data_IF_821499039477
#
_entry.id   IF_821499039477
#
_cell.length_a   1.000
_cell.length_b   1.000
_cell.length_c   1.000
_cell.angle_alpha   90.00
_cell.angle_beta   90.00
_cell.angle_gamma   90.00
#
_symmetry.space_group_name_H-M   'P 1'
#
loop_
_entity.id
_entity.type
_entity.pdbx_description
1 polymer ?
#
# COMPACT_ATOMS: atom_id res chain seq x y z
N UNK A 1 26.06 2.51 -12.41
CA UNK A 1 25.29 4.13 -12.56
C UNK A 1 24.92 5.01 -13.48
N UNK A 2 24.34 5.78 -13.83
CA UNK A 2 23.92 6.43 -14.72
C UNK A 2 24.37 7.97 -14.56
N UNK A 3 24.32 8.95 -15.83
CA UNK A 3 24.25 10.81 -15.47
C UNK A 3 22.88 10.79 -14.63
N UNK A 4 21.72 10.21 -15.41
CA UNK A 4 20.54 10.00 -14.97
C UNK A 4 20.19 10.34 -13.38
N UNK A 5 20.90 9.87 -12.69
CA UNK A 5 20.95 10.18 -11.39
C UNK A 5 21.52 11.48 -10.58
N UNK A 6 22.90 11.60 -11.10
CA UNK A 6 23.16 13.24 -10.94
C UNK A 6 22.21 14.36 -11.49
N UNK A 7 21.74 14.12 -12.81
CA UNK A 7 20.59 14.95 -13.55
C UNK A 7 18.93 14.83 -12.25
N UNK A 8 19.00 13.87 -11.67
CA UNK A 8 17.57 13.83 -10.75
C UNK A 8 17.83 14.03 -9.43
N UNK A 9 19.03 14.60 -8.97
CA UNK A 9 19.51 15.57 -7.61
C UNK A 9 19.26 16.51 -8.32
N UNK A 10 19.94 17.08 -9.31
CA UNK A 10 20.28 18.62 -9.81
C UNK A 10 18.58 18.92 -10.47
N UNK A 11 17.73 17.99 -10.51
CA UNK A 11 16.05 18.83 -10.83
C UNK A 11 15.66 18.85 -9.70
N UNK A 12 15.52 17.71 -8.75
CA UNK A 12 15.47 18.08 -7.30
C UNK A 12 15.45 19.08 -6.57
N UNK A 13 16.58 19.20 -6.65
CA UNK A 13 17.23 20.62 -6.23
C UNK A 13 16.96 21.49 -6.75
N UNK A 14 16.53 22.07 -8.01
CA UNK A 14 15.96 23.15 -8.50
C UNK A 14 14.90 23.07 -8.30
N UNK A 15 14.00 22.23 -8.51
CA UNK A 15 12.41 22.47 -8.02
C UNK A 15 12.15 22.86 -6.72
N UNK A 16 13.21 22.32 -5.80
CA UNK A 16 12.77 22.41 -4.42
C UNK A 16 12.77 24.48 -4.40
N UNK A 17 14.14 24.95 -4.98
CA UNK A 17 14.34 26.03 -4.39
C UNK A 17 13.57 27.04 -5.64
N UNK A 18 12.62 26.39 -6.21
CA UNK A 18 11.40 26.84 -7.13
C UNK A 18 10.48 27.46 -5.99
N UNK A 19 9.99 26.19 -5.26
CA UNK A 19 8.88 25.51 -4.06
C UNK A 19 9.44 26.84 -3.32
N UNK A 20 10.37 27.13 -2.66
CA UNK A 20 11.09 27.83 -1.62
C UNK A 20 10.63 29.64 -1.97
N UNK A 21 11.15 29.84 -3.15
CA UNK A 21 11.23 31.21 -3.66
C UNK A 21 9.50 31.27 -3.57
N UNK A 22 8.82 30.75 -4.10
CA UNK A 22 7.01 31.18 -4.24
C UNK A 22 6.45 31.04 -3.24
N UNK A 23 7.26 30.34 -1.72
CA UNK A 23 6.41 29.95 -1.27
C UNK A 23 6.12 30.96 0.26
N UNK A 24 5.26 31.28 0.92
CA UNK A 24 4.46 32.38 1.49
C UNK A 24 4.91 32.42 2.88
N UNK A 25 4.79 31.09 3.84
CA UNK A 25 5.35 30.56 5.24
C UNK A 25 6.93 30.48 5.35
N UNK A 26 7.61 31.60 5.55
CA UNK A 26 9.09 31.46 5.68
C UNK A 26 9.21 29.97 6.07
N UNK A 27 8.68 29.37 7.44
CA UNK A 27 9.12 28.10 7.84
C UNK A 27 9.51 27.18 6.42
N UNK A 28 8.51 26.96 6.06
CA UNK A 28 8.03 26.24 4.96
C UNK A 28 9.07 26.15 4.05
N UNK A 29 9.54 27.63 3.41
CA UNK A 29 9.81 28.35 2.28
C UNK A 29 11.91 27.82 2.92
N UNK A 30 12.03 27.75 4.14
CA UNK A 30 13.04 27.59 4.92
C UNK A 30 13.53 26.02 4.20
N UNK A 31 12.25 25.25 5.06
CA UNK A 31 12.77 23.66 4.86
C UNK A 31 12.76 23.45 3.25
N UNK A 32 11.94 24.08 2.31
CA UNK A 32 12.38 23.77 0.65
C UNK A 32 13.96 23.95 0.38
N UNK A 33 14.34 25.16 0.84
CA UNK A 33 15.60 25.68 0.79
C UNK A 33 16.46 24.80 1.52
N UNK A 34 16.50 24.17 2.62
CA UNK A 34 17.41 22.92 3.27
C UNK A 34 17.10 22.11 2.52
N UNK A 35 16.19 21.43 2.13
CA UNK A 35 16.19 20.14 0.65
C UNK A 35 17.08 20.44 -0.31
N UNK A 36 16.50 21.52 -1.32
CA UNK A 36 17.36 21.96 -2.08
C UNK A 36 18.88 21.95 -1.65
N UNK A 37 19.64 22.17 -0.15
CA UNK A 37 20.70 22.65 -0.28
C UNK A 37 21.76 20.70 -0.28
N UNK A 38 20.70 19.77 0.64
CA UNK A 38 20.87 18.83 0.48
C UNK A 38 20.88 17.97 -0.74
N UNK A 39 19.91 17.85 -1.81
CA UNK A 39 20.04 17.68 -3.15
C UNK A 39 21.13 18.11 -3.77
N UNK A 40 21.51 19.33 -3.90
CA UNK A 40 23.25 19.52 -4.76
C UNK A 40 23.98 18.91 -3.92
N UNK A 41 24.02 18.52 -2.58
CA UNK A 41 25.14 17.66 -1.90
C UNK A 41 25.46 16.77 -2.34
N UNK A 42 24.29 15.91 -2.82
CA UNK A 42 23.98 14.37 -3.34
C UNK A 42 24.69 14.59 -4.69
N UNK A 43 24.05 15.40 -5.47
CA UNK A 43 24.82 15.70 -6.94
C UNK A 43 26.25 15.77 -6.80
N UNK A 44 26.48 16.52 -6.20
CA UNK A 44 28.24 17.10 -5.91
C UNK A 44 28.59 15.76 -5.40
N UNK A 45 28.20 14.53 -4.55
CA UNK A 45 29.35 13.17 -3.78
C UNK A 45 29.12 12.70 -5.03
N UNK A 46 27.74 12.76 -6.24
CA UNK A 46 27.75 11.38 -7.07
C UNK A 46 28.75 11.96 -8.17
N UNK A 47 29.09 13.22 -8.24
CA UNK A 47 29.72 13.76 -9.12
C UNK A 47 31.43 13.16 -8.85
N UNK A 48 31.45 13.25 -7.92
CA UNK A 48 32.87 13.41 -6.80
C UNK A 48 33.38 11.48 -7.34
N UNK A 49 32.27 10.80 -7.47
CA UNK A 49 32.34 8.94 -7.02
C UNK A 49 32.89 8.71 -9.23
N UNK A 50 32.12 9.69 -9.40
CA UNK A 50 32.71 9.89 -11.28
C UNK A 50 33.58 10.34 -11.80
N UNK A 51 34.58 10.93 -10.96
CA UNK A 51 35.69 11.91 -10.99
C UNK A 51 35.32 12.97 -11.92
N UNK A 52 34.34 13.69 -11.86
CA UNK A 52 34.06 14.80 -12.76
C UNK A 52 34.03 15.54 -11.13
N UNK A 53 34.46 16.64 -12.02
CA UNK A 53 34.64 18.19 -11.23
C UNK A 53 33.03 18.71 -10.69
N UNK A 54 33.36 19.51 -9.13
CA UNK A 54 32.19 19.76 -8.92
C UNK A 54 31.39 20.72 -10.03
N UNK A 55 32.26 21.64 -11.20
CA UNK A 55 32.18 22.74 -12.28
C UNK A 55 31.10 22.16 -13.11
N UNK A 56 31.20 20.89 -13.07
CA UNK A 56 30.30 19.73 -14.63
C UNK A 56 29.02 19.13 -14.20
N UNK A 57 28.44 20.02 -12.68
CA UNK A 57 27.16 19.38 -13.03
C UNK A 57 26.41 20.34 -13.94
N UNK A 58 25.59 18.80 -14.48
CA UNK A 58 24.64 19.18 -15.75
C UNK A 58 23.34 20.54 -15.38
N UNK A 59 23.30 21.22 -15.95
CA UNK A 59 21.93 21.93 -15.88
C UNK A 59 20.70 21.52 -15.83
N UNK A 60 19.96 22.26 -15.01
CA UNK A 60 18.37 21.63 -15.02
C UNK A 60 17.58 21.13 -16.17
N UNK A 61 17.14 20.30 -15.94
CA UNK A 61 16.55 18.97 -17.87
C UNK A 61 15.77 19.89 -18.21
N UNK A 62 15.26 20.10 -19.20
CA UNK A 62 14.27 20.23 -20.09
C UNK A 62 12.77 19.79 -19.02
N UNK A 63 12.93 18.79 -18.28
CA UNK A 63 11.71 18.05 -17.74
C UNK A 63 11.36 19.28 -16.72
N UNK A 64 12.22 19.58 -16.01
CA UNK A 64 12.44 20.62 -14.40
C UNK A 64 11.44 21.60 -15.18
N UNK A 65 11.93 22.40 -15.89
CA UNK A 65 11.95 23.90 -16.65
C UNK A 65 10.20 23.60 -17.53
N UNK A 66 10.07 22.54 -17.73
CA UNK A 66 8.63 22.49 -17.88
C UNK A 66 7.65 22.60 -16.93
N UNK A 67 8.31 21.73 -15.54
CA UNK A 67 7.79 21.83 -14.30
C UNK A 67 7.66 23.24 -14.14
N UNK A 68 8.61 23.58 -14.00
CA UNK A 68 8.53 25.35 -13.24
C UNK A 68 7.59 26.00 -14.49
N UNK A 69 6.95 25.92 -15.52
CA UNK A 69 6.69 26.20 -16.33
C UNK A 69 4.73 26.23 -15.95
N UNK A 70 4.37 25.14 -15.63
CA UNK A 70 3.29 24.47 -15.49
C UNK A 70 3.17 25.13 -14.11
N UNK A 71 4.06 24.90 -12.67
CA UNK A 71 3.56 25.12 -11.66
C UNK A 71 3.50 27.30 -11.45
N UNK A 72 4.04 28.10 -12.41
CA UNK A 72 3.81 28.95 -12.53
C UNK A 72 1.73 29.58 -12.97
N UNK A 73 1.54 28.52 -14.00
CA UNK A 73 0.52 28.52 -14.95
C UNK A 73 -0.77 27.68 -13.75
N UNK A 74 -0.48 26.85 -13.00
CA UNK A 74 -1.67 25.72 -12.42
C UNK A 74 -1.50 26.27 -11.16
N UNK A 75 -0.36 26.23 -10.17
CA UNK A 75 0.30 26.58 -9.33
C UNK A 75 1.25 25.35 -8.39
N UNK A 76 2.04 25.78 -7.56
CA UNK A 76 2.87 25.32 -6.92
C UNK A 76 2.70 23.38 -6.95
N UNK A 77 1.64 23.24 -6.37
CA UNK A 77 1.26 22.14 -5.66
C UNK A 77 1.52 20.87 -7.13
N UNK A 78 1.25 20.90 -8.45
CA UNK A 78 2.01 20.03 -9.36
C UNK A 78 3.24 20.40 -9.24
N UNK A 79 4.00 21.06 -8.89
CA UNK A 79 5.95 21.10 -8.64
C UNK A 79 5.81 19.93 -7.15
N UNK A 80 5.16 20.27 -6.43
CA UNK A 80 5.03 19.57 -5.13
C UNK A 80 4.89 17.88 -5.30
N UNK A 81 3.96 17.28 -6.32
CA UNK A 81 3.35 16.03 -6.71
C UNK A 81 4.00 15.46 -7.21
N UNK A 82 4.72 16.68 -8.10
CA UNK A 82 6.19 15.90 -9.13
C UNK A 82 7.17 15.11 -8.60
N UNK A 83 7.35 16.43 -7.54
CA UNK A 83 8.60 16.21 -6.53
C UNK A 83 8.35 14.58 -5.93
N UNK A 84 6.92 14.64 -5.39
CA UNK A 84 6.76 13.37 -4.35
C UNK A 84 7.00 12.29 -5.03
N UNK A 85 6.26 12.13 -6.37
CA UNK A 85 6.60 11.01 -7.48
C UNK A 85 7.59 10.85 -7.69
N UNK A 86 8.95 11.90 -8.12
CA UNK A 86 9.92 11.41 -8.12
C UNK A 86 10.77 11.12 -6.92
N UNK A 87 10.60 11.17 -5.83
CA UNK A 87 11.21 10.68 -4.65
C UNK A 87 10.61 9.04 -3.90
N UNK A 88 9.70 9.01 -4.73
CA UNK A 88 8.72 7.68 -4.65
C UNK A 88 9.42 7.06 -5.84
N UNK A 89 9.90 6.83 -6.70
CA UNK A 89 10.48 6.81 -7.65
C UNK A 89 11.68 5.92 -7.12
N UNK A 90 12.84 7.04 -6.81
CA UNK A 90 13.76 6.85 -6.25
C UNK A 90 13.61 5.90 -5.35
N UNK A 91 13.34 5.73 -4.35
CA UNK A 91 12.90 4.97 -3.24
C UNK A 91 12.94 3.46 -3.31
N UNK A 92 12.14 3.76 -4.28
CA UNK A 92 11.51 2.06 -5.08
C UNK A 92 12.62 1.72 -6.03
N UNK A 93 13.15 2.36 -7.05
CA UNK A 93 14.45 1.89 -7.22
C UNK A 93 16.19 2.08 -7.16
N UNK A 94 16.19 2.33 -5.61
CA UNK A 94 17.15 2.14 -4.97
C UNK A 94 16.67 0.90 -4.29
N UNK A 95 15.75 0.29 -3.49
CA UNK A 95 15.49 -1.04 -3.21
C UNK A 95 16.27 -2.06 -4.50
N UNK A 96 15.46 -1.63 -5.43
CA UNK A 96 16.13 -2.67 -6.54
C UNK A 96 17.23 -2.83 -6.88
N UNK A 97 18.10 -1.37 -6.47
CA UNK A 97 19.63 -1.54 -6.96
C UNK A 97 20.33 -2.00 -5.76
N UNK A 98 20.05 -1.94 -4.57
CA UNK A 98 21.03 -2.42 -3.70
C UNK A 98 21.08 -4.23 -3.37
N UNK A 99 20.08 -4.54 -3.72
CA UNK A 99 19.82 -6.40 -4.15
C UNK A 99 21.07 -6.61 -4.84
N UNK A 100 21.44 -5.86 -6.05
CA UNK A 100 22.44 -6.30 -6.96
C UNK A 100 24.02 -5.45 -6.82
N UNK A 101 24.33 -4.66 -6.38
CA UNK A 101 25.50 -4.20 -5.94
C UNK A 101 26.00 -3.65 -4.95
N UNK A 102 25.61 -4.03 -3.61
CA UNK A 102 26.07 -4.19 -2.76
C UNK A 102 26.53 -2.05 -2.40
N UNK A 103 25.35 -1.20 -2.83
CA UNK A 103 26.15 0.39 -2.57
C UNK A 103 25.69 0.66 -1.40
N UNK A 104 27.23 1.50 -1.01
CA UNK A 104 27.02 2.19 0.16
C UNK A 104 26.84 3.41 -0.22
N UNK A 105 26.04 4.28 0.49
CA UNK A 105 25.77 6.04 -0.11
C UNK A 105 24.47 6.29 1.22
N UNK A 106 24.50 6.82 1.87
CA UNK A 106 23.07 7.55 2.31
C UNK A 106 22.18 7.88 1.41
N UNK A 107 20.53 7.58 2.03
CA UNK A 107 19.79 7.95 0.78
C UNK A 107 18.43 8.53 1.08
N UNK A 108 18.37 9.61 1.56
CA UNK A 108 17.47 10.53 2.52
C UNK A 108 15.97 10.70 1.72
N UNK A 109 15.68 9.40 0.76
CA UNK A 109 14.82 9.24 0.00
C UNK A 109 13.31 9.51 0.78
N UNK A 110 13.45 8.89 1.83
CA UNK A 110 12.08 8.35 2.74
C UNK A 110 11.90 9.62 3.44
N UNK A 111 12.44 10.81 4.51
CA UNK A 111 12.46 11.65 4.81
C UNK A 111 11.89 12.83 4.17
N UNK A 112 12.87 12.78 2.43
CA UNK A 112 11.90 14.01 1.26
C UNK A 112 10.77 13.92 1.82
N UNK A 113 9.94 12.03 1.08
CA UNK A 113 8.57 11.89 0.99
C UNK A 113 8.08 11.84 1.91
N UNK A 114 8.10 12.26 3.41
CA UNK A 114 7.50 12.43 4.94
C UNK A 114 8.07 13.69 4.69
N UNK A 115 8.95 14.82 4.58
CA UNK A 115 8.58 15.93 4.54
C UNK A 115 7.78 16.53 3.56
N UNK A 116 7.53 16.37 2.41
CA UNK A 116 6.44 16.34 1.56
C UNK A 116 5.01 16.30 1.63
N UNK A 117 4.77 14.93 2.22
CA UNK A 117 3.62 14.54 3.03
C UNK A 117 3.01 15.28 4.12
N UNK A 118 4.34 15.89 4.69
CA UNK A 118 3.42 16.65 6.07
C UNK A 118 3.23 18.18 5.47
N UNK A 119 4.10 18.80 4.92
CA UNK A 119 3.80 20.30 4.26
C UNK A 119 2.40 19.86 3.19
N UNK A 120 2.16 19.00 2.74
CA UNK A 120 0.96 18.57 1.88
C UNK A 120 0.03 18.46 2.85
N UNK A 121 -0.03 18.29 3.75
CA UNK A 121 -1.47 18.22 5.22
C UNK A 121 -1.33 19.21 6.17
N UNK A 122 -0.66 19.93 6.17
CA UNK A 122 -0.80 21.01 6.64
C UNK A 122 -1.07 22.26 5.62
N UNK A 123 -0.60 22.62 4.33
CA UNK A 123 -1.32 23.21 3.31
C UNK A 123 -2.44 23.88 3.21
N UNK A 124 -2.92 24.69 3.75
CA UNK A 124 -4.60 25.14 3.69
C UNK A 124 -5.06 25.48 2.65
N UNK A 125 -4.70 25.09 1.46
CA UNK A 125 -4.80 25.39 0.07
C UNK A 125 -4.84 24.95 -1.20
N UNK A 126 -4.61 23.41 -0.92
CA UNK A 126 -4.75 22.45 -1.13
C UNK A 126 -5.97 21.92 -1.97
N UNK A 127 -5.92 21.92 -3.10
CA UNK A 127 -7.75 21.69 -4.08
C UNK A 127 -8.19 20.20 -3.68
N UNK A 128 -9.46 20.18 -3.46
CA UNK A 128 -9.80 18.74 -3.17
C UNK A 128 -9.53 17.47 -4.20
N UNK A 129 -9.27 18.12 -5.14
CA UNK A 129 -8.79 17.30 -6.53
C UNK A 129 -7.40 16.32 -6.30
N UNK A 130 -6.45 17.22 -5.57
CA UNK A 130 -4.83 16.93 -5.60
C UNK A 130 -4.82 15.95 -4.30
N UNK A 131 -6.01 16.67 -2.90
CA UNK A 131 -5.81 15.44 -1.90
C UNK A 131 -5.82 14.24 -2.19
N UNK A 132 -7.26 14.06 -2.93
CA UNK A 132 -7.96 12.64 -3.28
C UNK A 132 -6.97 11.88 -4.70
N UNK A 133 -6.01 12.72 -4.92
CA UNK A 133 -5.09 11.78 -5.74
C UNK A 133 -3.78 11.16 -4.55
N UNK A 134 -3.66 11.98 -3.56
CA UNK A 134 -2.87 11.50 -2.18
C UNK A 134 -3.60 10.75 -1.00
N UNK A 135 -4.82 10.53 -1.06
CA UNK A 135 -5.82 10.20 0.18
C UNK A 135 -5.40 8.55 0.13
N UNK A 136 -4.38 7.98 -0.25
CA UNK A 136 -4.70 6.22 -0.71
C UNK A 136 -3.61 5.51 0.92
N UNK A 137 -3.75 6.16 1.73
CA UNK A 137 -2.99 5.66 2.81
C UNK A 137 -3.49 5.88 4.12
N UNK A 138 -4.62 6.25 4.49
CA UNK A 138 -4.95 5.82 6.51
C UNK A 138 -6.42 4.64 6.07
N UNK A 139 -5.61 3.42 6.45
CA UNK A 139 -6.35 2.71 6.70
C UNK A 139 -6.26 2.30 8.15
N UNK A 140 -7.21 3.02 9.18
CA UNK A 140 -6.82 2.68 10.77
C UNK A 140 -6.80 0.95 11.04
N UNK A 141 -5.82 0.36 12.08
CA UNK A 141 -5.80 -0.77 11.95
C UNK A 141 -6.56 -1.10 12.54
N UNK A 142 -7.60 -1.17 13.57
CA UNK A 142 -8.54 -1.81 14.25
C UNK A 142 -9.59 -2.34 13.17
N UNK A 143 -10.01 -1.50 12.26
CA UNK A 143 -11.08 -1.84 11.50
C UNK A 143 -10.30 -2.72 10.45
N UNK A 144 -9.33 -3.29 10.00
CA UNK A 144 -8.36 -3.94 9.20
C UNK A 144 -8.85 -5.46 9.50
N UNK A 145 -9.22 -5.93 10.77
CA UNK A 145 -9.05 -7.45 10.99
C UNK A 145 -10.49 -7.90 10.64
N UNK A 146 -11.60 -6.95 10.87
CA UNK A 146 -13.42 -7.43 10.56
C UNK A 146 -13.56 -7.17 9.64
N UNK A 147 -12.86 -6.52 8.99
CA UNK A 147 -12.98 -6.36 7.37
C UNK A 147 -12.48 -7.38 6.45
N UNK A 148 -11.41 -7.25 7.05
CA UNK A 148 -10.57 -8.63 5.79
C UNK A 148 -11.51 -9.70 6.35
N UNK A 149 -11.37 -10.59 7.53
CA UNK A 149 -12.83 -11.38 7.92
C UNK A 149 -13.86 -11.48 6.91
N UNK A 150 -14.53 -10.21 7.05
CA UNK A 150 -15.92 -10.44 5.90
C UNK A 150 -15.59 -10.34 4.77
N UNK A 151 -14.18 -9.98 4.26
CA UNK A 151 -13.82 -10.09 2.88
C UNK A 151 -13.42 -11.61 2.53
N UNK A 152 -12.79 -12.35 3.37
CA UNK A 152 -12.32 -13.37 3.39
C UNK A 152 -13.76 -14.51 3.50
N UNK A 153 -14.66 -14.07 4.39
CA UNK A 153 -15.99 -15.17 4.32
C UNK A 153 -16.65 -14.49 3.12
N UNK A 154 -16.96 -13.74 2.61
CA UNK A 154 -16.95 -12.99 1.60
C UNK A 154 -17.02 -14.16 0.00
N UNK A 155 -15.58 -13.88 -0.01
CA UNK A 155 -14.90 -14.57 -1.39
C UNK A 155 -15.35 -16.39 -1.20
N UNK A 156 -15.02 -16.91 0.60
CA UNK A 156 -15.13 -18.34 0.17
C UNK A 156 -16.25 -18.54 -0.42
N UNK A 157 -17.39 -17.53 0.19
CA UNK A 157 -19.18 -17.84 -0.11
C UNK A 157 -19.48 -18.01 -1.49
N UNK A 158 -18.72 -16.73 -2.22
CA UNK A 158 -19.03 -16.36 -3.65
C UNK A 158 -18.59 -17.42 -4.58
N UNK A 159 -17.19 -17.65 -4.13
CA UNK A 159 -15.92 -18.24 -4.98
C UNK A 159 -16.97 -19.93 -4.77
N UNK A 160 -17.24 -20.45 -3.87
CA UNK A 160 -17.64 -21.60 -3.85
C UNK A 160 -18.44 -21.95 -4.51
N UNK A 161 -19.67 -21.15 -4.04
CA UNK A 161 -21.27 -21.51 -4.85
C UNK A 161 -21.38 -21.41 -6.20
N UNK A 162 -20.45 -20.39 -7.08
CA UNK A 162 -20.43 -20.10 -7.94
C UNK A 162 -19.88 -21.73 -8.72
N UNK A 163 -18.59 -21.92 -8.72
CA UNK A 163 -18.18 -23.47 -8.34
C UNK A 163 -19.43 -24.36 -8.24
N UNK A 164 -19.77 -24.92 -7.47
CA UNK A 164 -20.77 -25.77 -6.87
C UNK A 164 -21.84 -25.82 -7.99
N UNK A 165 -22.37 -24.57 -8.37
CA UNK A 165 -23.71 -24.37 -9.01
C UNK A 165 -23.28 -24.06 -10.47
N UNK A 166 -21.93 -24.27 -10.59
CA UNK A 166 -21.29 -24.39 -12.66
C UNK A 166 -21.54 -26.16 -12.72
N UNK A 167 -20.94 -27.24 -11.65
CA UNK A 167 -20.71 -28.29 -11.71
C UNK A 167 -22.34 -28.99 -11.61
N UNK A 168 -23.12 -28.41 -10.60
CA UNK A 168 -24.21 -28.80 -10.74
C UNK A 168 -25.15 -28.39 -12.02
N UNK A 169 -24.58 -27.28 -12.97
CA UNK A 169 -25.50 -27.19 -14.16
C UNK A 169 -24.76 -28.46 -15.38
N UNK A 170 -23.70 -28.61 -15.41
CA UNK A 170 -22.96 -29.95 -15.44
C UNK A 170 -23.57 -31.12 -15.96
N UNK A 171 -24.03 -31.38 -14.41
CA UNK A 171 -24.42 -32.79 -14.35
C UNK A 171 -25.65 -33.30 -13.00
N UNK A 172 -25.78 -34.41 -13.12
CA UNK A 172 -27.18 -34.56 -12.15
C UNK A 172 -26.64 -35.49 -10.95
N UNK A 173 -25.26 -35.39 -10.93
CA UNK A 173 -24.70 -35.96 -9.56
C UNK A 173 -24.58 -35.70 -8.21
N UNK A 174 -25.00 -35.69 -7.45
CA UNK A 174 -24.62 -35.65 -6.04
C UNK A 174 -23.18 -35.50 -5.78
N UNK A 175 -22.77 -36.94 -5.72
CA UNK A 175 -21.06 -36.79 -5.74
C UNK A 175 -20.08 -36.04 -6.27
N UNK A 176 -20.31 -35.66 -7.62
CA UNK A 176 -20.01 -34.70 -8.24
C UNK A 176 -19.69 -33.43 -7.90
N UNK A 177 -20.46 -33.00 -7.59
CA UNK A 177 -20.81 -31.31 -7.33
C UNK A 177 -20.71 -31.17 -5.70
N UNK A 178 -20.39 -32.75 -4.34
CA UNK A 178 -19.66 -32.51 -3.27
C UNK A 178 -18.31 -32.54 -3.48
N UNK A 179 -17.58 -33.07 -4.47
CA UNK A 179 -16.20 -33.62 -4.34
C UNK A 179 -15.67 -32.59 -5.00
N UNK A 180 -16.40 -31.62 -6.21
CA UNK A 180 -15.95 -30.32 -6.35
C UNK A 180 -15.83 -29.26 -5.72
N UNK A 181 -17.01 -29.02 -5.19
CA UNK A 181 -17.26 -28.37 -3.35
C UNK A 181 -16.48 -28.46 -2.42
N UNK A 182 -16.07 -29.76 -2.08
CA UNK A 182 -14.90 -30.22 -1.04
C UNK A 182 -13.36 -29.77 -1.49
N UNK A 183 -13.09 -29.85 -2.68
CA UNK A 183 -12.14 -29.86 -3.31
C UNK A 183 -11.45 -28.44 -3.49
N UNK A 184 -12.97 -27.51 -4.22
CA UNK A 184 -12.59 -26.00 -4.02
C UNK A 184 -12.43 -25.42 -3.27
N UNK A 185 -13.46 -25.94 -1.84
CA UNK A 185 -13.09 -25.00 -0.34
C UNK A 185 -12.24 -25.55 -0.46
N UNK A 186 -11.42 -26.39 0.00
CA UNK A 186 -9.61 -27.05 0.41
C UNK A 186 -8.74 -25.90 -0.44
N UNK A 187 -8.72 -25.92 -1.67
CA UNK A 187 -7.69 -25.71 -2.45
C UNK A 187 -8.19 -23.74 -2.61
N UNK A 188 -8.89 -23.03 -2.39
CA UNK A 188 -9.39 -22.04 -1.90
C UNK A 188 -8.86 -21.16 -0.94
N UNK A 189 -9.56 -22.28 0.29
CA UNK A 189 -8.78 -21.81 1.68
C UNK A 189 -7.38 -21.86 1.80
N UNK A 190 -6.54 -22.83 1.29
CA UNK A 190 -5.16 -22.87 1.24
C UNK A 190 -4.65 -22.14 0.40
N UNK A 191 -4.56 -21.41 -0.51
CA UNK A 191 -4.32 -20.84 -1.87
C UNK A 191 -4.86 -19.21 -0.53
N UNK A 192 -5.91 -18.86 -0.57
CA UNK A 192 -5.99 -17.67 0.44
C UNK A 192 -5.01 -17.04 1.70
N UNK A 193 -4.80 -18.65 2.47
CA UNK A 193 -3.77 -18.75 3.88
C UNK A 193 -2.77 -18.59 3.07
N UNK A 194 -1.88 -18.75 2.18
CA UNK A 194 -0.79 -18.78 1.30
C UNK A 194 -0.41 -17.59 0.98
N UNK A 195 -1.10 -17.26 0.40
CA UNK A 195 -1.26 -15.47 -0.15
C UNK A 195 -1.19 -14.88 1.18
N UNK A 196 -1.84 -14.58 1.88
CA UNK A 196 -2.06 -14.11 3.09
C UNK A 196 -0.81 -14.07 3.45
N UNK A 197 -0.18 -15.35 4.29
CA UNK A 197 0.78 -15.28 4.43
C UNK A 197 2.17 -14.67 4.03
N UNK A 198 2.29 -14.82 2.85
CA UNK A 198 3.32 -14.52 1.69
C UNK A 198 3.70 -12.90 1.74
N UNK A 199 2.13 -12.35 1.62
CA UNK A 199 1.79 -10.92 1.77
C UNK A 199 2.12 -10.34 3.27
N UNK A 200 1.92 -10.80 4.06
CA UNK A 200 2.32 -10.38 5.40
C UNK A 200 4.07 -10.45 5.73
N UNK A 201 4.34 -11.91 5.54
CA UNK A 201 5.44 -11.79 5.54
C UNK A 201 6.72 -10.93 5.08
N UNK A 202 6.14 -10.88 3.64
CA UNK A 202 7.06 -10.13 2.25
C UNK A 202 6.90 -8.56 3.54
N UNK A 203 5.63 -8.01 3.75
CA UNK A 203 5.69 -6.68 4.08
C UNK A 203 6.99 -6.74 5.89
N UNK A 204 6.46 -7.71 6.56
CA UNK A 204 7.29 -7.62 7.68
C UNK A 204 9.00 -7.86 7.07
N UNK A 205 9.50 -8.67 6.29
CA UNK A 205 10.79 -8.59 5.11
C UNK A 205 11.53 -7.40 5.23
N UNK A 206 10.25 -6.54 4.35
CA UNK A 206 10.35 -5.59 4.01
C UNK A 206 10.77 -4.23 4.46
N UNK A 207 9.98 -4.23 5.78
CA UNK A 207 10.36 -3.65 7.21
C UNK A 207 11.60 -3.83 7.49
N UNK A 208 11.95 -4.90 7.73
CA UNK A 208 13.05 -5.61 9.15
C UNK A 208 14.26 -5.09 8.09
N UNK A 209 14.47 -4.99 6.86
CA UNK A 209 15.62 -4.50 5.83
C UNK A 209 15.62 -3.24 6.20
N UNK A 210 14.28 -2.47 5.71
CA UNK A 210 14.27 -0.40 6.15
C UNK A 210 14.80 -0.18 7.42
N UNK A 211 14.50 -0.70 8.27
CA UNK A 211 15.05 -0.57 9.53
C UNK A 211 16.29 -1.00 9.72
N UNK A 212 16.58 -2.55 9.41
CA UNK A 212 18.46 -2.98 9.45
C UNK A 212 19.56 -1.26 8.53
N UNK A 213 18.70 -1.37 7.47
CA UNK A 213 19.65 -0.03 6.51
C UNK A 213 19.02 1.35 6.99
N UNK A 214 18.44 1.64 7.43
CA UNK A 214 18.03 2.93 8.71
C UNK A 214 19.11 3.23 9.63
N UNK A 215 19.06 2.11 10.17
CA UNK A 215 20.62 1.87 11.76
C UNK A 215 21.71 1.88 10.77
N UNK A 216 22.04 1.48 9.94
CA UNK A 216 23.48 1.27 8.69
C UNK A 216 23.58 2.88 8.55
N UNK A 217 22.46 3.78 8.09
CA UNK A 217 23.07 5.13 8.02
C UNK A 217 23.37 5.76 9.05
N UNK A 218 22.33 5.85 10.37
CA UNK A 218 22.46 6.33 11.82
C UNK A 218 23.76 6.06 12.33
N UNK A 219 23.95 4.46 12.04
CA UNK A 219 25.89 4.53 12.46
C UNK A 219 26.67 5.08 11.44
N UNK A 220 27.01 5.24 10.03
CA UNK A 220 27.62 5.67 9.27
C UNK A 220 27.36 7.28 9.08
N UNK A 221 26.77 8.04 9.44
CA UNK A 221 26.39 9.53 9.28
C UNK A 221 25.20 10.30 9.84
N UNK A 222 25.45 10.11 11.51
CA UNK A 222 24.59 10.69 12.62
C UNK A 222 24.06 12.15 12.63
N UNK A 223 25.23 13.06 12.15
CA UNK A 223 24.81 14.76 11.61
C UNK A 223 24.04 14.80 10.55
N UNK A 224 24.10 13.61 9.41
CA UNK A 224 22.74 13.81 8.64
C UNK A 224 21.51 13.24 9.11
N UNK A 225 21.13 12.21 9.68
CA UNK A 225 20.21 11.73 10.18
C UNK A 225 19.43 12.79 11.59
N UNK A 226 20.64 13.47 12.07
CA UNK A 226 20.41 14.20 13.03
C UNK A 226 19.49 16.19 12.26
N UNK A 227 19.97 15.73 10.99
CA UNK A 227 19.37 16.96 10.16
C UNK A 227 18.12 16.78 9.47
N UNK A 228 18.12 15.76 8.79
CA UNK A 228 16.80 14.97 8.24
C UNK A 228 15.53 14.99 9.24
N UNK A 229 15.96 14.50 10.85
CA UNK A 229 14.82 14.71 11.72
C UNK A 229 14.34 16.07 12.23
N UNK A 230 15.17 16.69 12.02
CA UNK A 230 15.06 18.02 12.44
C UNK A 230 14.37 18.96 11.40
N UNK A 231 14.64 18.15 10.28
CA UNK A 231 13.82 18.84 9.15
C UNK A 231 12.51 18.24 9.07
N UNK A 232 11.60 17.04 9.53
CA UNK A 232 10.88 16.23 9.60
C UNK A 232 10.24 16.77 10.65
N UNK A 233 10.13 17.40 11.97
CA UNK A 233 10.18 18.33 12.50
C UNK A 233 9.29 19.66 12.32
N UNK A 234 10.65 20.06 11.89
CA UNK A 234 10.09 21.39 11.10
C UNK A 234 8.86 21.38 10.01
N UNK A 235 8.76 20.50 9.04
CA UNK A 235 7.62 19.81 7.95
C UNK A 235 6.57 20.19 8.75
N UNK A 236 6.42 19.63 10.20
CA UNK A 236 5.58 19.52 10.95
C UNK A 236 4.74 20.71 11.85
N UNK A 237 5.60 22.16 11.71
CA UNK A 237 5.29 23.57 12.12
C UNK A 237 6.38 23.51 13.58
N UNK A 238 6.73 23.38 13.68
CA UNK A 238 7.95 23.26 15.33
C UNK A 238 9.20 24.13 14.37
N UNK A 239 9.40 24.86 15.29
CA UNK A 239 10.09 26.09 14.98
C UNK A 239 11.34 25.58 14.65
N UNK A 240 12.78 25.93 14.31
CA UNK A 240 14.02 25.73 13.58
C UNK A 240 14.50 25.18 15.24
N UNK A 241 14.93 26.33 16.15
CA UNK A 241 15.61 25.92 17.25
C UNK A 241 15.19 24.66 18.05
N UNK A 242 13.71 24.86 17.68
CA UNK A 242 12.86 23.72 18.57
C UNK A 242 13.60 22.45 18.12
N UNK A 243 12.78 22.24 16.81
CA UNK A 243 13.26 20.57 15.75
C UNK A 243 15.16 20.81 16.28
N UNK A 244 15.44 21.20 15.81
CA UNK A 244 16.97 20.76 16.07
C UNK A 244 17.28 20.78 17.28
N UNK A 245 16.84 21.25 18.40
CA UNK A 245 16.81 21.00 19.53
C UNK A 245 16.53 19.41 20.22
N UNK A 246 15.64 19.00 19.72
CA UNK A 246 14.53 17.76 19.89
C UNK A 246 15.35 16.92 19.04
N UNK A 247 15.56 17.44 17.61
CA UNK A 247 16.45 16.38 17.01
C UNK A 247 17.93 15.81 17.52
N UNK A 248 18.92 16.63 18.18
CA UNK A 248 19.66 16.60 18.61
C UNK A 248 20.03 15.84 20.19
N UNK A 249 18.59 15.98 20.97
CA UNK A 249 18.79 15.17 22.25
C UNK A 249 18.28 13.68 21.80
N UNK A 250 17.22 13.69 21.00
CA UNK A 250 17.00 12.25 20.34
C UNK A 250 17.81 11.37 20.03
N UNK A 251 19.19 11.71 19.16
CA UNK A 251 20.26 11.62 18.83
C UNK A 251 21.73 11.37 19.30
N UNK A 252 21.31 11.52 21.25
CA UNK A 252 21.96 11.43 22.03
C UNK A 252 22.06 9.76 22.02
N UNK A 253 20.88 9.23 22.25
CA UNK A 253 20.87 7.56 22.63
C UNK A 253 20.41 6.87 21.05
N UNK A 254 21.18 6.04 20.36
CA UNK A 254 21.05 5.56 19.07
C UNK A 254 19.97 4.91 19.01
N UNK A 255 19.63 3.75 20.16
CA UNK A 255 18.46 3.19 20.06
C UNK A 255 17.03 3.81 20.08
N UNK A 256 17.18 5.09 20.64
CA UNK A 256 16.04 5.87 20.42
C UNK A 256 15.91 6.70 19.61
N UNK A 257 17.14 7.08 18.77
CA UNK A 257 16.99 8.00 17.54
C UNK A 257 16.67 6.65 16.53
N UNK A 258 16.99 5.38 15.78
CA UNK A 258 16.44 4.56 15.53
C UNK A 258 14.92 4.34 15.68
N UNK A 259 14.54 3.91 16.63
CA UNK A 259 13.33 3.77 16.95
C UNK A 259 12.47 5.27 16.46
N UNK A 260 12.87 6.12 16.59
CA UNK A 260 12.18 7.94 16.27
C UNK A 260 12.23 7.92 14.28
N UNK A 261 13.63 7.72 14.08
CA UNK A 261 13.44 7.73 12.40
C UNK A 261 12.63 6.21 11.71
N UNK A 262 12.55 5.52 12.26
CA UNK A 262 11.70 4.22 12.24
C UNK A 262 9.98 4.91 11.77
N UNK A 263 9.73 5.64 12.85
CA UNK A 263 8.33 5.91 12.88
C UNK A 263 8.12 7.08 12.20
N UNK A 264 9.14 8.23 12.39
CA UNK A 264 9.10 9.19 11.83
C UNK A 264 9.22 9.65 10.28
N UNK A 265 10.52 8.82 9.84
CA UNK A 265 10.83 8.88 8.58
C UNK A 265 10.28 8.10 7.34
N UNK A 266 10.33 6.21 8.00
CA UNK A 266 9.72 5.23 7.78
C UNK A 266 8.27 5.23 7.63
N UNK A 267 7.59 5.71 8.31
CA UNK A 267 6.72 5.57 9.02
C UNK A 267 5.83 4.29 9.29
N UNK A 268 6.85 3.38 9.94
CA UNK A 268 6.68 2.16 10.41
C UNK A 268 6.31 1.96 11.88
N UNK A 269 4.88 1.44 12.22
CA UNK A 269 5.11 0.83 13.41
C UNK A 269 4.77 0.35 13.97
N UNK A 270 6.33 -0.33 14.80
CA UNK A 270 6.76 -1.41 15.55
C UNK A 270 6.23 -2.44 15.58
N UNK A 271 4.49 -1.72 15.78
CA UNK A 271 3.42 -2.65 16.95
C UNK A 271 2.73 -3.64 15.62
N UNK A 272 2.41 -2.62 14.34
CA UNK A 272 2.18 -3.48 13.44
C UNK A 272 3.33 -4.49 12.69
N UNK A 273 4.31 -4.37 13.05
CA UNK A 273 5.24 -5.87 13.08
C UNK A 273 5.41 -6.94 13.48
N UNK A 274 4.42 -6.56 14.64
CA UNK A 274 4.30 -7.71 16.03
C UNK A 274 2.67 -8.91 15.20
N UNK A 275 2.03 -8.74 14.04
CA UNK A 275 1.28 -9.36 13.43
C UNK A 275 1.88 -10.11 13.46
N UNK A 276 1.46 -11.84 13.82
CA UNK A 276 1.56 -13.00 13.05
C UNK A 276 1.27 -13.13 11.79
N UNK A 277 2.21 -13.70 10.76
CA UNK A 277 1.94 -14.10 9.03
C UNK A 277 0.83 -15.35 9.32
N UNK A 278 1.05 -15.73 10.30
CA UNK A 278 1.25 -17.50 10.64
C UNK A 278 -0.69 -16.74 11.23
N UNK A 279 -0.82 -16.26 12.01
CA UNK A 279 -2.25 -16.15 12.46
C UNK A 279 -2.82 -15.13 11.28
N UNK A 280 -2.90 -14.34 10.26
CA UNK A 280 -3.09 -13.97 9.48
C UNK A 280 -3.72 -15.12 8.00
N UNK A 281 -2.98 -15.99 8.38
CA UNK A 281 -2.85 -16.74 7.33
C UNK A 281 -4.09 -17.89 7.83
N UNK A 282 -3.99 -18.25 9.18
CA UNK A 282 -5.11 -19.37 9.78
C UNK A 282 -6.53 -18.84 9.49
N UNK A 283 -6.41 -17.26 10.20
CA UNK A 283 -7.82 -16.53 10.15
C UNK A 283 -8.16 -16.66 8.65
N UNK A 284 -7.79 -16.20 7.99
CA UNK A 284 -7.96 -16.13 6.23
C UNK A 284 -8.44 -18.06 5.85
N UNK A 285 -7.99 -18.69 6.30
CA UNK A 285 -8.24 -20.40 5.65
C UNK A 285 -9.27 -20.19 6.60
N UNK A 286 -9.89 -20.25 8.01
CA UNK A 286 -11.22 -20.13 8.55
C UNK A 286 -12.07 -19.57 8.04
N UNK A 287 -11.73 -18.33 7.85
CA UNK A 287 -12.87 -17.37 7.64
C UNK A 287 -13.39 -17.75 5.75
N UNK A 288 -12.27 -18.23 5.08
CA UNK A 288 -12.82 -18.60 3.67
C UNK A 288 -13.87 -20.13 3.52
N UNK A 289 -13.35 -20.71 4.33
CA UNK A 289 -13.85 -22.29 4.62
C UNK A 289 -14.96 -21.74 5.05
N UNK A 290 -15.36 -21.20 6.30
CA UNK A 290 -16.88 -21.22 7.34
C UNK A 290 -17.80 -20.57 5.46
N UNK A 291 -17.09 -19.45 4.54
CA UNK A 291 -17.85 -19.03 3.83
C UNK A 291 -18.32 -20.12 2.82
N UNK A 292 -16.89 -20.60 1.92
CA UNK A 292 -16.95 -21.80 1.20
C UNK A 292 -18.13 -23.09 1.37
N UNK A 293 -18.09 -23.40 2.99
CA UNK A 293 -18.86 -24.58 3.16
C UNK A 293 -20.23 -24.55 3.37
N UNK A 294 -21.49 -23.19 2.97
CA UNK A 294 -22.53 -22.90 3.18
C UNK A 294 -22.88 -23.44 1.79
N UNK A 295 -22.78 -23.39 0.32
CA UNK A 295 -23.34 -23.69 -0.73
C UNK A 295 -23.26 -24.92 -0.63
N UNK A 296 -22.00 -25.66 -0.14
CA UNK A 296 -21.76 -27.46 0.11
C UNK A 296 -22.55 -27.98 0.75
N UNK A 297 -22.98 -27.38 1.97
CA UNK A 297 -24.22 -28.08 3.28
C UNK A 297 -25.24 -28.70 2.52
N UNK A 298 -26.29 -28.42 1.54
CA UNK A 298 -27.20 -28.78 1.15
C UNK A 298 -26.92 -30.59 0.47
N UNK A 299 -25.86 -30.09 -0.21
CA UNK A 299 -25.36 -31.22 -1.16
C UNK A 299 -24.37 -32.93 -0.36
N UNK A 300 -24.82 -32.49 1.05
CA UNK A 300 -24.03 -33.81 1.36
C UNK A 300 -25.66 -35.05 1.89
N UNK A 301 -26.56 -34.27 1.96
CA UNK A 301 -27.72 -34.74 1.91
C UNK A 301 -29.00 -35.08 1.30
N UNK A 302 -29.03 -33.77 0.08
CA UNK A 302 -29.65 -34.05 -0.82
C UNK A 302 -29.05 -33.86 -2.47
N UNK A 303 -29.72 -34.71 -3.21
CA UNK A 303 -29.35 -34.31 -4.69
C UNK A 303 -29.98 -33.85 -5.49
N UNK A 304 -30.01 -32.94 -7.05
CA UNK A 304 -30.82 -32.96 -8.18
C UNK A 304 -31.40 -31.38 -7.43
N UNK A 305 -32.35 -31.05 -8.24
CA UNK A 305 -32.92 -29.45 -8.36
C UNK A 305 -33.20 -29.19 -6.71
N UNK A 306 -33.54 -29.79 -5.76
CA UNK A 306 -33.46 -29.56 -4.40
C UNK A 306 -32.47 -29.23 -3.63
N UNK A 307 -31.24 -29.65 -4.00
CA UNK A 307 -30.00 -29.56 -3.22
C UNK A 307 -29.49 -28.21 -3.96
N UNK A 308 -29.60 -28.33 -5.32
CA UNK A 308 -29.69 -26.63 -5.81
C UNK A 308 -30.12 -25.06 -5.10
N UNK A 309 -31.47 -25.32 -5.01
CA UNK A 309 -32.45 -24.58 -4.43
C UNK A 309 -31.83 -24.37 -3.03
N UNK A 310 -31.88 -24.98 -2.40
CA UNK A 310 -31.48 -24.80 -0.97
C UNK A 310 -29.99 -24.47 -0.65
N UNK A 311 -29.27 -24.71 -1.65
CA UNK A 311 -27.99 -24.03 -1.61
C UNK A 311 -27.85 -22.68 -1.99
N UNK A 312 -28.65 -22.33 -3.30
CA UNK A 312 -28.77 -20.80 -3.18
C UNK A 312 -29.44 -20.25 -2.35
N UNK A 313 -30.45 -20.80 -1.83
CA UNK A 313 -31.29 -19.88 -0.57
C UNK A 313 -30.06 -19.72 0.52
N UNK A 314 -29.45 -20.85 1.13
CA UNK A 314 -28.46 -20.49 2.36
C UNK A 314 -27.53 -19.61 1.77
N UNK A 315 -26.84 -19.84 0.65
CA UNK A 315 -25.75 -18.50 0.21
C UNK A 315 -26.53 -17.22 0.08
N UNK A 316 -27.52 -16.66 -0.36
CA UNK A 316 -28.65 -15.72 -0.20
C UNK A 316 -28.22 -15.33 1.46
N UNK A 317 -28.63 -16.07 2.20
CA UNK A 317 -28.63 -15.74 3.62
C UNK A 317 -27.36 -15.27 3.86
N UNK A 318 -26.41 -16.20 3.67
CA UNK A 318 -25.13 -16.09 3.91
C UNK A 318 -24.54 -14.55 3.41
N UNK A 319 -24.85 -14.66 2.06
CA UNK A 319 -24.30 -13.36 1.46
C UNK A 319 -24.99 -12.08 1.97
N UNK A 320 -26.28 -12.26 2.46
CA UNK A 320 -27.15 -10.75 3.01
C UNK A 320 -26.29 -10.62 4.56
N UNK A 321 -25.88 -11.69 5.05
CA UNK A 321 -25.52 -11.72 6.43
C UNK A 321 -24.09 -10.95 6.31
N UNK A 322 -22.83 -11.55 5.49
CA UNK A 322 -21.64 -10.87 4.86
C UNK A 322 -22.20 -9.37 4.55
N UNK A 323 -22.45 -9.11 3.57
CA UNK A 323 -22.85 -8.00 3.37
C UNK A 323 -23.44 -6.71 4.35
N UNK A 324 -24.64 -7.07 5.18
CA UNK A 324 -25.08 -6.68 6.45
C UNK A 324 -24.03 -6.37 7.50
N UNK A 325 -22.85 -7.33 7.52
CA UNK A 325 -21.53 -6.58 8.15
C UNK A 325 -20.66 -5.98 7.65
N UNK A 326 -20.54 -5.49 6.75
CA UNK A 326 -19.77 -4.26 5.83
C UNK A 326 -20.45 -3.13 6.51
N UNK A 327 -22.17 -2.88 6.55
CA UNK A 327 -22.20 -1.74 6.95
C UNK A 327 -21.68 -1.01 7.67
N UNK A 328 -21.33 -2.35 9.07
CA UNK A 328 -20.56 -1.66 10.39
C UNK A 328 -19.38 -0.43 9.67
N UNK A 329 -18.66 -0.91 8.23
CA UNK A 329 -17.65 -0.39 8.11
C UNK A 329 -17.76 0.91 7.23
N UNK A 330 -19.06 0.75 6.25
CA UNK A 330 -19.62 1.87 5.31
C UNK A 330 -20.36 2.91 5.27
N UNK A 331 -20.75 3.00 6.69
CA UNK A 331 -22.37 3.47 6.69
C UNK A 331 -23.35 3.44 6.11
N UNK A 332 -23.16 2.58 5.13
CA UNK A 332 -24.57 2.29 4.42
C UNK A 332 -25.80 1.81 4.50
N UNK A 333 -27.08 1.91 4.60
CA UNK A 333 -27.81 1.11 4.94
C UNK A 333 -27.46 -0.24 5.16
N UNK A 334 -27.99 -1.46 5.73
CA UNK A 334 -28.01 -2.81 5.98
C UNK A 334 -28.72 -3.52 4.67
N UNK A 335 -30.24 -3.31 4.36
CA UNK A 335 -30.75 -3.31 3.34
C UNK A 335 -29.55 -3.04 1.91
N UNK A 336 -29.28 -2.09 1.67
CA UNK A 336 -28.82 -2.01 0.62
C UNK A 336 -27.28 -2.68 0.21
N UNK A 337 -26.40 -2.99 1.51
CA UNK A 337 -25.31 -3.58 1.05
C UNK A 337 -25.55 -5.20 1.47
N UNK A 338 -26.46 -5.91 1.83
CA UNK A 338 -26.83 -7.05 2.10
C UNK A 338 -27.45 -7.45 0.90
N UNK A 339 -28.32 -6.83 0.26
CA UNK A 339 -29.38 -7.40 -1.48
C UNK A 339 -28.18 -6.93 -2.40
N UNK A 340 -27.16 -6.01 -2.60
CA UNK A 340 -26.41 -5.35 -3.70
C UNK A 340 -25.24 -7.00 -3.61
N UNK A 341 -25.18 -7.63 -2.25
CA UNK A 341 -24.41 -8.34 -1.95
C UNK A 341 -24.79 -10.05 -2.56
N UNK A 342 -26.03 -10.25 -1.97
CA UNK A 342 -27.16 -11.06 -2.90
C UNK A 342 -27.04 -11.00 -4.17
N UNK A 343 -27.27 -9.76 -4.91
CA UNK A 343 -27.75 -9.86 -6.23
C UNK A 343 -26.88 -10.17 -7.37
N UNK A 344 -25.31 -10.04 -6.68
CA UNK A 344 -23.71 -10.09 -7.28
C UNK A 344 -23.95 -11.63 -7.15
N UNK A 345 -23.98 -12.05 -6.07
CA UNK A 345 -23.58 -13.20 -5.88
C UNK A 345 -24.61 -14.30 -6.86
N UNK A 346 -26.03 -14.38 -6.46
CA UNK A 346 -26.67 -14.89 -7.42
C UNK A 346 -26.10 -14.84 -8.64
N UNK A 347 -26.06 -13.34 -9.33
CA UNK A 347 -25.70 -13.64 -10.67
C UNK A 347 -24.77 -14.14 -11.25
N UNK A 348 -23.78 -13.98 -10.36
CA UNK A 348 -22.42 -15.17 -10.63
C UNK A 348 -22.85 -16.47 -10.65
N UNK A 349 -23.23 -17.42 -10.02
CA UNK A 349 -23.64 -18.08 -9.64
C UNK A 349 -24.76 -19.04 -11.11
N UNK A 350 -25.67 -17.91 -11.52
CA UNK A 350 -26.73 -18.17 -12.59
C UNK A 350 -25.94 -18.16 -13.58
N UNK A 351 -24.86 -17.44 -13.98
CA UNK A 351 -23.68 -17.40 -14.88
C UNK A 351 -22.92 -18.64 -15.22
N UNK A 352 -22.53 -19.08 -13.83
CA UNK A 352 -21.81 -20.32 -13.98
C UNK A 352 -22.20 -21.44 -14.02
N UNK A 353 -23.60 -21.55 -13.67
CA UNK A 353 -24.90 -22.60 -13.86
C UNK A 353 -25.02 -22.56 -15.05
N UNK A 354 -25.32 -21.51 -16.11
CA UNK A 354 -26.03 -21.72 -17.47
C UNK A 354 -24.56 -21.84 -18.42
N UNK A 355 -23.06 -21.67 -17.77
CA UNK A 355 -22.04 -22.35 -18.64
C UNK A 355 -21.71 -23.83 -18.20
N UNK A 356 -22.06 -24.06 -16.97
CA UNK A 356 -21.80 -25.55 -16.40
C UNK A 356 -23.18 -26.77 -17.40
N UNK A 357 -24.17 -26.14 -18.03
CA UNK A 357 -25.42 -26.36 -18.33
C UNK A 357 -24.92 -26.73 -19.88
N UNK A 358 -24.43 -25.33 -20.40
CA UNK A 358 -23.98 -25.45 -22.36
C UNK A 358 -22.84 -26.45 -22.05
N UNK A 359 -21.77 -26.85 -21.13
CA UNK A 359 -20.51 -27.73 -21.31
C UNK A 359 -20.67 -28.71 -20.90
N UNK A 360 -21.95 -29.63 -20.31
CA UNK A 360 -22.51 -30.68 -19.79
C UNK A 360 -23.09 -31.04 -21.08
N UNK A 361 -23.83 -30.48 -21.69
CA UNK A 361 -24.63 -30.28 -22.96
C UNK A 361 -23.58 -31.26 -24.09
N UNK A 362 -22.59 -30.49 -23.97
CA UNK A 362 -21.42 -30.60 -24.93
C UNK A 362 -20.70 -31.76 -24.68
N UNK A 363 -20.24 -32.30 -23.35
CA UNK A 363 -19.37 -33.29 -23.32
C UNK A 363 -20.35 -34.65 -23.24
N UNK A 364 -21.86 -34.87 -22.73
CA UNK A 364 -22.55 -35.90 -22.72
C UNK A 364 -23.66 -36.37 -23.65
N UNK A 365 -23.41 -35.34 -24.80
CA UNK A 365 -23.94 -35.50 -26.19
C UNK A 365 -23.20 -35.97 -27.19
#
# INVERSE_FOLDING_TARGET
MNLKNIQTEVDAAYLYQILAEAETDPAIANVFRQMSEIENSHAQAFAQKFNLTPDRLPKPSRRAKTLKLIGRLFGNDYILGALLDTEKGLSNSVVASRKKNQMEGSVSDTAHVTILKNILQTSENVSASNLARFEKRHRSVGGNALRAAVLGGNDGLVSNFSLVMGIAGATSGQSEVLLAGVAGLLAGALSMALGEWISVKSSQELFENQMQLEMDELEANPETEEKELALIYMSKGIAEEQARQMAGEVMKNKDQAHQVLVKEELGINAEDLKGSAMEAAITSFVLFAVGAIIPVIPFFMLGGTKAILISALLSAIGLFGIGSAITLFTGRSVLYSGSRQVIFGLAAAAITFGIGKLIGVSIAG
#
